data_IF_273165638517
#
_entry.id   IF_273165638517
#
_cell.length_a   1.000
_cell.length_b   1.000
_cell.length_c   1.000
_cell.angle_alpha   90.00
_cell.angle_beta   90.00
_cell.angle_gamma   90.00
#
_symmetry.space_group_name_H-M   'P 1'
#
loop_
_entity.id
_entity.type
_entity.pdbx_description
1 polymer ?
#
# COMPACT_ATOMS: atom_id res chain seq x y z
N UNK A 1 8.70 -35.25 -5.00
CA UNK A 1 8.40 -35.82 -3.82
C UNK A 1 9.60 -35.23 -2.90
N UNK A 2 8.72 -33.99 -2.28
CA UNK A 2 8.28 -33.26 -1.07
C UNK A 2 9.41 -32.95 -0.11
N UNK A 3 9.44 -32.12 0.86
CA UNK A 3 8.79 -30.90 0.55
C UNK A 3 9.11 -29.50 1.22
N UNK A 4 9.89 -28.60 0.30
CA UNK A 4 10.55 -27.22 1.08
C UNK A 4 9.33 -26.02 1.02
N UNK A 5 8.09 -26.44 0.48
CA UNK A 5 6.42 -25.93 0.93
C UNK A 5 6.12 -25.80 2.50
N UNK A 6 7.13 -26.40 3.21
CA UNK A 6 6.53 -25.71 4.41
C UNK A 6 6.61 -24.79 5.10
N UNK A 7 6.40 -23.63 3.72
CA UNK A 7 6.20 -22.28 4.80
C UNK A 7 4.52 -22.01 4.86
N UNK A 8 4.06 -22.79 5.87
CA UNK A 8 3.59 -22.90 6.68
C UNK A 8 3.88 -21.25 7.35
N UNK A 9 3.36 -19.85 7.22
CA UNK A 9 3.28 -19.24 7.55
C UNK A 9 3.30 -18.94 9.18
N UNK A 10 3.96 -18.59 9.78
CA UNK A 10 3.72 -17.86 11.40
C UNK A 10 2.63 -17.77 11.66
N UNK A 11 1.42 -18.02 11.90
CA UNK A 11 0.33 -17.32 12.27
C UNK A 11 0.45 -15.81 13.85
N UNK A 12 1.91 -15.97 13.91
CA UNK A 12 2.21 -14.53 14.84
C UNK A 12 2.74 -13.52 13.82
N UNK A 13 3.26 -13.68 12.64
CA UNK A 13 3.69 -12.81 11.73
C UNK A 13 2.50 -11.76 11.18
N UNK A 14 1.11 -12.13 11.13
CA UNK A 14 -0.09 -11.79 10.95
C UNK A 14 -0.51 -10.70 11.91
N UNK A 15 -0.37 -11.13 13.06
CA UNK A 15 -0.93 -10.34 14.12
C UNK A 15 -0.43 -9.30 15.06
N UNK A 16 0.61 -8.86 14.54
CA UNK A 16 1.08 -7.42 15.01
C UNK A 16 1.19 -6.49 14.19
N UNK A 17 0.50 -5.39 14.41
CA UNK A 17 0.93 -4.41 13.58
C UNK A 17 2.23 -3.52 13.96
N UNK A 18 3.26 -4.02 14.09
CA UNK A 18 4.61 -4.17 13.97
C UNK A 18 5.14 -2.59 14.09
N UNK A 19 4.57 -1.79 12.72
CA UNK A 19 4.61 -0.62 12.77
C UNK A 19 4.27 0.74 13.45
N UNK A 20 3.32 0.44 14.68
CA UNK A 20 2.94 1.10 15.83
C UNK A 20 3.72 0.74 16.97
N UNK A 21 5.09 -0.22 16.94
CA UNK A 21 5.71 -0.35 17.87
C UNK A 21 6.45 0.92 17.57
N UNK A 22 6.29 1.70 18.75
CA UNK A 22 7.68 2.93 18.22
C UNK A 22 8.95 3.29 18.65
N UNK A 23 9.76 2.23 19.28
CA UNK A 23 10.86 1.78 19.20
C UNK A 23 11.29 1.12 18.29
N UNK A 24 12.16 1.93 17.32
CA UNK A 24 13.15 1.39 16.59
C UNK A 24 14.41 1.34 17.32
N UNK A 25 14.94 -0.06 17.39
CA UNK A 25 15.99 -0.13 18.26
C UNK A 25 17.28 0.37 17.60
N UNK A 26 18.44 0.51 17.84
CA UNK A 26 19.57 1.33 18.09
C UNK A 26 20.56 1.29 16.64
N UNK A 27 20.77 0.26 16.05
CA UNK A 27 21.60 -0.63 14.97
C UNK A 27 20.74 -0.73 13.18
N UNK A 28 21.33 0.37 13.23
CA UNK A 28 21.36 0.33 11.29
C UNK A 28 22.18 -0.42 10.87
N UNK A 29 21.56 -1.04 10.15
CA UNK A 29 22.84 -2.03 9.40
C UNK A 29 23.99 -1.25 7.96
N UNK A 30 24.85 -1.18 8.75
CA UNK A 30 26.08 -0.50 8.11
C UNK A 30 26.20 -0.62 6.52
N UNK A 31 25.19 -0.18 5.61
CA UNK A 31 25.15 0.02 3.92
C UNK A 31 25.86 1.39 3.99
N UNK A 32 26.73 1.56 3.13
CA UNK A 32 27.09 2.92 2.59
C UNK A 32 26.13 3.53 2.48
N UNK A 33 25.97 5.11 2.90
CA UNK A 33 24.50 5.92 2.68
C UNK A 33 25.14 6.36 1.71
N UNK A 34 23.44 6.26 0.84
CA UNK A 34 23.51 7.19 -0.32
C UNK A 34 24.05 8.31 -0.56
N UNK A 35 25.03 8.53 -1.44
CA UNK A 35 25.81 10.56 -1.71
C UNK A 35 24.04 10.95 -2.13
N UNK A 36 24.41 12.15 -1.71
CA UNK A 36 23.42 13.50 -2.39
C UNK A 36 22.71 13.56 -4.14
N UNK A 37 23.85 13.13 -4.24
CA UNK A 37 23.56 13.17 -6.19
C UNK A 37 22.49 11.80 -6.17
N UNK A 38 22.92 10.51 -5.63
CA UNK A 38 22.74 9.76 -6.14
C UNK A 38 21.00 9.65 -5.22
N UNK A 39 20.83 10.10 -4.00
CA UNK A 39 19.29 10.13 -3.60
C UNK A 39 18.76 11.49 -4.57
N UNK A 40 19.00 12.34 -5.66
CA UNK A 40 18.21 12.95 -6.21
C UNK A 40 18.24 12.38 -7.30
N UNK A 41 18.70 11.61 -7.93
CA UNK A 41 18.85 10.57 -9.01
C UNK A 41 17.63 9.38 -9.16
N UNK A 42 17.58 8.96 -7.36
CA UNK A 42 16.34 7.88 -7.36
C UNK A 42 15.61 8.84 -6.53
N UNK A 43 15.51 9.75 -6.54
CA UNK A 43 14.12 10.67 -6.51
C UNK A 43 13.34 10.95 -8.13
N UNK A 44 13.97 11.28 -9.03
CA UNK A 44 13.65 11.20 -10.35
C UNK A 44 13.07 9.73 -10.31
N UNK A 45 13.58 8.67 -10.40
CA UNK A 45 13.45 7.18 -10.45
C UNK A 45 12.01 7.08 -9.60
N UNK A 46 11.69 7.58 -8.29
CA UNK A 46 10.44 7.75 -7.63
C UNK A 46 9.50 8.23 -8.42
N UNK A 47 9.30 9.32 -8.60
CA UNK A 47 8.34 9.93 -9.77
C UNK A 47 7.67 9.17 -10.96
N UNK A 48 9.30 8.86 -11.26
CA UNK A 48 8.58 7.34 -12.41
C UNK A 48 7.88 6.16 -11.93
N UNK A 49 7.69 5.77 -10.40
CA UNK A 49 6.90 4.75 -9.83
C UNK A 49 6.02 5.39 -9.51
N UNK A 50 5.57 6.92 -9.25
CA UNK A 50 4.37 7.68 -9.05
C UNK A 50 3.72 7.60 -10.50
N UNK A 51 4.21 7.73 -11.26
CA UNK A 51 3.79 7.57 -12.83
C UNK A 51 3.04 6.44 -13.29
N UNK A 52 3.49 5.75 -13.07
CA UNK A 52 3.25 3.86 -13.23
C UNK A 52 2.31 3.65 -12.41
N UNK A 53 2.29 3.76 -11.33
CA UNK A 53 1.57 3.78 -10.49
C UNK A 53 -0.07 4.34 -10.50
N UNK A 54 -0.23 5.31 -11.13
CA UNK A 54 -1.42 6.35 -11.82
C UNK A 54 -1.66 6.00 -12.99
N UNK A 55 -1.01 5.12 -13.72
CA UNK A 55 -1.53 4.39 -15.17
C UNK A 55 -2.73 3.81 -14.53
N UNK A 56 -4.09 3.87 -15.49
CA UNK A 56 -5.26 3.15 -15.52
C UNK A 56 -5.43 1.61 -14.87
N UNK A 57 -3.96 1.23 -15.94
CA UNK A 57 -4.25 -0.79 -15.92
C UNK A 57 -3.96 -0.54 -14.29
N UNK A 58 -2.92 -0.11 -13.79
CA UNK A 58 -1.86 -0.55 -12.32
C UNK A 58 -3.31 -0.39 -11.22
N UNK A 59 -4.04 1.06 -11.25
CA UNK A 59 -5.09 1.45 -10.95
C UNK A 59 -5.95 0.21 -10.83
N UNK A 60 -6.86 -0.04 -11.86
CA UNK A 60 -7.34 -1.29 -12.54
C UNK A 60 -7.33 -2.77 -11.78
N UNK A 61 -5.93 -2.94 -12.10
CA UNK A 61 -5.09 -4.48 -11.14
C UNK A 61 -5.11 -4.41 -9.77
N UNK A 62 -5.12 -2.69 -8.82
CA UNK A 62 -5.17 -2.57 -7.54
C UNK A 62 -6.73 -3.09 -7.04
N UNK A 63 -7.46 -2.03 -7.79
CA UNK A 63 -9.02 -1.88 -7.26
C UNK A 63 -9.51 -3.42 -7.56
N UNK A 64 -9.25 -4.24 -8.81
CA UNK A 64 -9.70 -5.65 -9.09
C UNK A 64 -9.04 -6.92 -7.79
N UNK A 65 -8.23 -6.46 -7.32
CA UNK A 65 -7.10 -7.47 -6.01
C UNK A 65 -7.78 -6.97 -4.94
N UNK A 66 -7.92 -5.72 -4.83
CA UNK A 66 -8.41 -5.25 -2.95
C UNK A 66 -10.13 -5.93 -3.10
N UNK A 67 -10.91 -5.41 -4.14
CA UNK A 67 -12.26 -6.04 -4.51
C UNK A 67 -12.29 -7.76 -4.14
N UNK A 68 -11.55 -8.47 -4.91
CA UNK A 68 -11.86 -9.93 -4.61
C UNK A 68 -11.43 -10.21 -3.32
N UNK A 69 -10.38 -9.27 -2.50
CA UNK A 69 -10.03 -9.62 -1.05
C UNK A 69 -11.20 -9.37 -0.14
N UNK A 70 -12.17 -8.45 -0.65
CA UNK A 70 -12.79 -7.45 0.33
C UNK A 70 -14.15 -7.90 0.23
N UNK A 71 -14.35 -8.72 -1.12
CA UNK A 71 -16.03 -9.14 -1.26
C UNK A 71 -16.25 -10.19 -0.57
N UNK A 72 -15.01 -11.34 -0.41
CA UNK A 72 -15.23 -12.63 0.51
C UNK A 72 -15.02 -12.01 1.99
N UNK A 73 -15.50 -10.55 2.38
CA UNK A 73 -15.66 -10.23 4.19
C UNK A 73 -16.56 -9.42 4.52
N UNK A 74 -16.90 -9.02 3.60
CA UNK A 74 -18.28 -7.75 3.61
C UNK A 74 -19.59 -8.16 2.97
N UNK A 75 -20.53 -8.68 3.43
CA UNK A 75 -21.88 -8.42 2.65
C UNK A 75 -22.63 -7.08 1.72
N UNK A 76 -21.96 -5.95 2.38
CA UNK A 76 -22.45 -4.67 2.09
C UNK A 76 -21.34 -3.81 1.11
N UNK A 77 -21.97 -3.25 -0.30
CA UNK A 77 -21.26 -2.88 -1.14
C UNK A 77 -20.38 -1.53 -0.34
N UNK A 78 -21.42 -0.40 -0.12
CA UNK A 78 -21.30 0.10 0.55
C UNK A 78 -20.23 0.10 1.53
N UNK A 79 -20.33 -0.69 2.52
CA UNK A 79 -19.69 -1.55 3.98
C UNK A 79 -18.10 -1.51 3.20
N UNK A 80 -17.84 -1.79 2.18
CA UNK A 80 -16.61 -2.53 1.07
C UNK A 80 -15.91 -0.82 0.90
N UNK A 81 -16.93 -0.38 0.29
CA UNK A 81 -16.04 1.41 -0.38
C UNK A 81 -15.96 2.11 0.94
N UNK A 82 -16.56 1.86 2.28
CA UNK A 82 -15.98 2.89 3.09
C UNK A 82 -15.10 2.75 3.77
N UNK A 83 -14.91 1.56 4.30
CA UNK A 83 -13.52 0.49 4.67
C UNK A 83 -12.31 0.54 3.59
N UNK A 84 -12.65 1.04 1.76
CA UNK A 84 -11.41 0.88 1.35
C UNK A 84 -11.18 1.96 0.98
N UNK A 85 -12.14 3.70 0.79
CA UNK A 85 -11.64 4.87 0.97
C UNK A 85 -11.20 5.18 2.35
N UNK A 86 -11.87 4.55 3.39
CA UNK A 86 -11.09 4.52 4.59
C UNK A 86 -9.37 4.71 4.48
N UNK A 87 -8.81 3.33 3.85
CA UNK A 87 -7.67 3.00 4.17
C UNK A 87 -6.92 3.84 3.33
N UNK A 88 -7.80 4.51 1.66
CA UNK A 88 -6.91 5.52 1.24
C UNK A 88 -6.71 6.66 1.17
N UNK A 89 -7.63 7.33 2.10
CA UNK A 89 -7.98 8.48 2.88
C UNK A 89 -6.98 8.85 3.81
N UNK A 90 -7.15 7.84 4.64
CA UNK A 90 -7.21 8.24 6.58
C UNK A 90 -5.69 7.61 7.09
N UNK A 91 -5.18 6.23 5.66
CA UNK A 91 -4.12 5.39 6.27
C UNK A 91 -2.57 6.47 5.54
N UNK A 92 -1.92 6.23 5.84
CA UNK A 92 -0.09 6.79 5.91
C UNK A 92 -0.01 5.88 4.60
N UNK A 93 0.35 6.71 3.55
CA UNK A 93 0.89 5.66 2.25
C UNK A 93 2.50 5.56 2.95
N UNK A 94 2.50 3.81 2.81
CA UNK A 94 3.53 3.40 3.01
C UNK A 94 3.93 2.46 1.69
N UNK A 95 5.21 2.81 0.91
CA UNK A 95 5.65 2.44 0.05
C UNK A 95 6.08 1.18 0.33
N UNK A 96 6.10 -0.54 0.34
CA UNK A 96 6.75 -2.00 0.67
C UNK A 96 6.87 -2.51 -0.83
N UNK A 97 7.91 -3.06 -0.62
CA UNK A 97 8.00 -4.18 -1.74
C UNK A 97 8.27 -5.50 -1.33
N UNK A 98 7.76 -6.56 -2.10
CA UNK A 98 8.04 -7.75 -1.97
C UNK A 98 8.56 -8.49 -3.43
N UNK A 99 9.77 -9.21 -3.53
CA UNK A 99 9.77 -9.78 -4.54
C UNK A 99 8.59 -10.33 -4.93
N UNK A 100 8.15 -11.51 -4.11
CA UNK A 100 7.27 -12.50 -4.33
C UNK A 100 5.82 -12.20 -4.62
N UNK A 101 6.00 -10.74 -4.65
CA UNK A 101 3.82 -10.43 -4.05
C UNK A 101 3.89 -8.97 -4.95
N UNK A 102 5.37 -8.28 -4.93
CA UNK A 102 5.49 -6.99 -5.45
C UNK A 102 5.48 -5.95 -4.94
N UNK A 103 4.66 -4.52 -5.19
CA UNK A 103 4.60 -3.43 -4.77
C UNK A 103 3.58 -3.37 -4.00
N UNK A 104 3.49 -3.01 -2.21
CA UNK A 104 2.19 -2.20 -1.58
C UNK A 104 2.18 -0.84 -1.11
N UNK A 105 1.24 0.23 -1.44
CA UNK A 105 1.32 1.03 -1.03
C UNK A 105 1.03 1.90 0.75
N UNK A 106 0.06 0.08 1.01
CA UNK A 106 -0.22 0.99 2.27
C UNK A 106 0.43 -0.02 3.31
N UNK A 107 -0.01 0.29 4.69
CA UNK A 107 0.56 -0.55 5.57
C UNK A 107 -0.63 -2.16 5.49
N UNK A 108 -0.11 -3.37 5.95
CA UNK A 108 -0.67 -4.30 5.61
C UNK A 108 -0.94 -5.18 4.36
N UNK A 109 -1.19 -6.04 4.65
CA UNK A 109 -1.42 -7.16 3.41
C UNK A 109 -2.73 -7.31 2.78
N UNK A 110 -3.43 -5.70 2.05
CA UNK A 110 -4.50 -5.48 1.58
C UNK A 110 -4.49 -5.47 0.48
N UNK A 111 -3.74 -5.54 -0.72
CA UNK A 111 -3.29 -5.58 -1.93
C UNK A 111 -1.55 -5.59 -2.19
N UNK A 112 -0.65 -6.41 -2.78
CA UNK A 112 0.05 -6.16 -3.37
C UNK A 112 0.08 -6.21 -5.00
N UNK A 113 0.59 -5.01 -5.96
CA UNK A 113 0.65 -5.25 -7.25
C UNK A 113 1.82 -6.02 -7.63
N UNK A 114 1.49 -6.66 -8.40
CA UNK A 114 3.04 -7.08 -9.62
C UNK A 114 2.95 -6.40 -10.48
N UNK A 115 4.42 -5.57 -10.21
CA UNK A 115 4.77 -4.48 -11.94
C UNK A 115 5.94 -4.65 -12.43
N UNK A 116 6.18 -5.18 -12.71
CA UNK A 116 7.93 -5.53 -13.83
C UNK A 116 8.34 -4.52 -13.71
N UNK A 117 7.67 -3.31 -14.24
CA UNK A 117 8.29 -2.23 -14.89
C UNK A 117 9.40 -1.60 -13.06
N UNK A 118 7.95 -1.57 -12.06
CA UNK A 118 8.48 -0.89 -10.90
C UNK A 118 9.62 -2.32 -10.25
N UNK A 119 9.36 -3.16 -10.25
CA UNK A 119 10.30 -3.80 -10.07
C UNK A 119 11.47 -4.40 -9.95
N UNK A 120 11.97 -4.01 -11.61
CA UNK A 120 13.31 -3.56 -12.26
C UNK A 120 13.62 -2.42 -12.17
N UNK A 121 13.46 -1.41 -11.60
CA UNK A 121 13.78 -0.32 -10.97
C UNK A 121 14.41 -0.29 -9.64
N UNK A 122 13.56 -0.93 -8.65
CA UNK A 122 13.89 -1.08 -7.38
C UNK A 122 14.78 -2.21 -7.66
N UNK A 123 14.51 -3.37 -7.85
CA UNK A 123 15.54 -4.68 -7.64
C UNK A 123 17.06 -4.04 -8.18
N UNK A 124 17.01 -3.31 -9.06
CA UNK A 124 18.54 -2.62 -9.70
C UNK A 124 19.33 -1.84 -8.56
N UNK A 125 18.30 -1.37 -7.34
CA UNK A 125 19.14 -0.37 -6.77
C UNK A 125 18.27 -1.07 -4.85
N UNK A 126 17.87 -1.92 -4.63
CA UNK A 126 16.75 -1.91 -3.46
C UNK A 126 17.93 -1.07 -2.48
N UNK A 127 19.26 -1.35 -2.53
CA UNK A 127 19.78 -0.90 -0.66
C UNK A 127 20.09 0.67 -1.08
N UNK A 128 19.49 0.89 -1.87
CA UNK A 128 19.63 2.92 -1.98
C UNK A 128 18.24 3.02 -1.51
N UNK A 129 16.91 2.38 -2.36
CA UNK A 129 15.36 2.35 -1.65
C UNK A 129 15.28 2.51 -0.32
N UNK A 130 15.62 1.90 0.16
CA UNK A 130 15.16 1.13 1.46
C UNK A 130 16.19 1.59 2.45
N UNK A 131 15.93 1.87 4.24
CA UNK A 131 16.93 1.73 4.69
C UNK A 131 16.67 0.37 5.53
N UNK A 132 17.54 -0.32 6.06
CA UNK A 132 17.63 -1.94 6.99
C UNK A 132 17.75 -1.15 8.41
N UNK A 133 17.07 -1.98 9.23
CA UNK A 133 16.94 -1.47 10.59
C UNK A 133 16.95 -2.87 11.37
N UNK A 134 17.65 -3.09 12.66
CA UNK A 134 17.44 -4.44 13.30
C UNK A 134 17.08 -3.79 14.42
N UNK A 135 15.73 -4.40 15.31
CA UNK A 135 15.32 -4.52 16.33
C UNK A 135 15.86 -5.64 17.18
N UNK A 136 15.85 -5.47 18.70
CA UNK A 136 15.94 -6.31 19.78
C UNK A 136 14.65 -6.29 20.23
N UNK A 137 14.42 -7.40 20.40
CA UNK A 137 12.99 -7.58 21.24
C UNK A 137 13.49 -9.10 22.51
N UNK A 138 13.21 -8.88 23.80
CA UNK A 138 13.99 -9.74 24.70
C UNK A 138 14.26 -10.85 24.35
N UNK A 139 14.11 -11.98 23.01
CA UNK A 139 14.21 -12.72 22.54
C UNK A 139 14.38 -12.90 20.78
N UNK A 140 13.89 -12.09 20.35
CA UNK A 140 14.00 -11.72 18.72
C UNK A 140 14.53 -10.88 18.39
N UNK A 141 15.38 -11.04 17.10
CA UNK A 141 15.58 -9.89 16.26
C UNK A 141 14.67 -10.13 15.22
N UNK A 142 14.60 -8.60 14.78
CA UNK A 142 13.51 -8.68 13.72
C UNK A 142 14.22 -7.42 12.69
N UNK A 143 14.52 -7.92 11.23
CA UNK A 143 14.39 -7.05 10.03
C UNK A 143 13.28 -6.09 9.51
N UNK A 144 13.85 -4.52 9.67
CA UNK A 144 12.75 -3.80 9.24
C UNK A 144 13.11 -3.30 8.17
N UNK A 145 12.28 -2.91 6.96
CA UNK A 145 13.08 -2.67 5.60
C UNK A 145 12.28 -1.04 5.47
N UNK A 146 12.75 -0.17 5.65
CA UNK A 146 11.53 0.94 5.34
C UNK A 146 11.98 2.22 4.12
N UNK A 147 10.84 1.93 3.31
CA UNK A 147 11.11 3.10 2.01
C UNK A 147 11.62 4.91 2.61
N UNK A 148 12.64 5.12 1.75
CA UNK A 148 13.43 6.18 1.89
C UNK A 148 12.45 7.55 1.78
N UNK A 149 11.25 7.17 0.28
CA UNK A 149 11.02 8.26 -0.31
C UNK A 149 9.04 8.32 -0.01
N UNK A 150 9.23 7.94 1.11
CA UNK A 150 7.56 7.80 1.72
C UNK A 150 6.82 9.07 1.36
N UNK A 151 7.48 10.22 1.45
CA UNK A 151 7.06 11.67 2.10
C UNK A 151 6.29 11.47 0.45
N UNK A 152 7.03 11.41 -0.48
CA UNK A 152 6.69 11.77 -2.12
C UNK A 152 5.21 10.44 -2.50
N UNK A 153 4.95 9.83 -1.68
CA UNK A 153 3.45 9.56 -1.52
C UNK A 153 2.28 10.32 -0.52
N UNK A 154 2.38 11.51 -0.15
CA UNK A 154 1.55 12.27 0.98
C UNK A 154 0.51 12.70 -0.13
N UNK A 155 -0.66 13.43 0.50
CA UNK A 155 -1.56 13.85 -0.03
C UNK A 155 -1.90 14.06 -1.36
N UNK A 156 -0.59 14.90 -2.49
CA UNK A 156 -0.58 15.29 -3.75
C UNK A 156 -1.23 14.09 -4.43
N UNK A 157 -0.14 12.71 -4.24
CA UNK A 157 -0.37 11.59 -4.60
C UNK A 157 -2.00 10.94 -4.33
N UNK A 158 -2.53 11.04 -3.16
CA UNK A 158 -3.22 10.33 -2.59
C UNK A 158 -4.88 11.14 -3.40
N UNK A 159 -5.09 12.34 -3.47
CA UNK A 159 -5.95 12.86 -4.36
C UNK A 159 -5.85 12.17 -5.77
N UNK A 160 -4.52 12.31 -6.42
CA UNK A 160 -4.99 11.93 -7.85
C UNK A 160 -5.20 10.40 -7.93
N UNK A 161 -4.96 9.38 -6.95
CA UNK A 161 -4.99 8.12 -6.95
C UNK A 161 -6.50 7.88 -6.54
N UNK A 162 -6.91 8.39 -5.47
CA UNK A 162 -8.08 8.00 -5.21
C UNK A 162 -9.51 8.33 -6.06
N UNK A 163 -8.82 9.39 -6.97
CA UNK A 163 -9.18 10.13 -8.16
C UNK A 163 -9.57 9.38 -9.84
N UNK A 164 -8.72 8.28 -10.05
CA UNK A 164 -8.16 7.36 -10.45
C UNK A 164 -9.38 6.35 -10.24
N UNK A 165 -9.21 5.62 -9.27
CA UNK A 165 -9.35 4.75 -8.38
C UNK A 165 -11.15 4.97 -8.54
N UNK A 166 -11.62 6.16 -8.10
CA UNK A 166 -13.04 6.64 -8.50
C UNK A 166 -13.81 6.33 -10.31
N UNK A 167 -12.76 6.48 -10.97
CA UNK A 167 -13.04 6.69 -12.20
C UNK A 167 -12.96 5.34 -12.63
N UNK A 168 -11.93 4.28 -12.26
CA UNK A 168 -11.86 2.88 -12.44
C UNK A 168 -12.77 2.54 -12.18
N UNK A 169 -13.71 2.83 -10.61
CA UNK A 169 -14.85 2.16 -10.14
C UNK A 169 -16.04 2.68 -10.89
N UNK A 170 -16.21 3.81 -11.25
CA UNK A 170 -17.16 4.22 -12.26
C UNK A 170 -17.07 3.65 -13.90
N UNK A 171 -15.89 3.21 -14.30
CA UNK A 171 -15.97 2.71 -15.77
C UNK A 171 -16.33 1.17 -15.74
N UNK A 172 -16.09 0.70 -14.20
CA UNK A 172 -16.47 -1.00 -14.13
C UNK A 172 -17.97 -0.88 -13.82
N UNK A 173 -18.89 -0.09 -12.90
CA UNK A 173 -20.26 0.17 -13.17
C UNK A 173 -20.86 0.67 -14.26
N UNK A 174 -20.12 0.82 -15.09
CA UNK A 174 -20.50 1.59 -16.69
C UNK A 174 -20.88 0.03 -17.71
N UNK A 175 -19.43 -1.25 -17.26
CA UNK A 175 -19.52 -2.18 -18.12
C UNK A 175 -20.44 -2.81 -17.33
N UNK A 176 -20.85 -3.13 -16.44
CA UNK A 176 -22.41 -3.86 -15.40
C UNK A 176 -23.27 -3.16 -15.65
N UNK A 177 -24.28 -2.04 -16.27
CA UNK A 177 -25.09 -1.00 -16.22
C UNK A 177 -25.43 -0.70 -14.54
N UNK A 178 -24.76 -1.00 -13.72
CA UNK A 178 -25.21 -0.35 -12.44
C UNK A 178 -24.18 0.98 -12.23
N UNK A 179 -24.57 2.16 -13.00
CA UNK A 179 -23.76 3.06 -12.77
C UNK A 179 -24.28 3.94 -11.80
N UNK A 180 -25.46 4.20 -11.81
CA UNK A 180 -26.05 4.46 -10.56
C UNK A 180 -26.02 4.15 -8.85
N UNK A 181 -25.98 2.92 -9.01
CA UNK A 181 -25.66 2.70 -7.87
C UNK A 181 -24.06 2.46 -7.48
N UNK A 182 -23.49 2.34 -8.10
CA UNK A 182 -22.30 2.95 -7.89
C UNK A 182 -21.88 4.22 -7.13
N UNK A 183 -22.80 5.17 -8.50
CA UNK A 183 -22.30 6.57 -7.85
C UNK A 183 -23.16 6.51 -6.93
N UNK A 184 -24.32 6.44 -6.39
CA UNK A 184 -24.96 6.76 -5.12
C UNK A 184 -23.64 5.41 -3.42
N UNK A 185 -23.33 4.46 -3.85
CA UNK A 185 -22.95 3.56 -3.24
C UNK A 185 -21.05 4.49 -2.75
N UNK A 186 -20.69 4.94 -3.50
CA UNK A 186 -19.11 5.81 -3.43
C UNK A 186 -19.87 7.31 -2.32
N UNK A 187 -20.80 7.64 -2.65
CA UNK A 187 -21.16 9.13 -2.18
C UNK A 187 -21.19 8.88 -0.75
N UNK A 188 -22.29 7.75 -0.35
CA UNK A 188 -22.69 6.68 0.77
C UNK A 188 -21.56 6.88 1.53
N UNK A 189 -20.55 6.03 0.80
CA UNK A 189 -19.51 5.56 1.57
C UNK A 189 -18.31 6.87 2.16
N UNK A 190 -18.11 7.82 0.78
CA UNK A 190 -17.86 9.30 1.30
C UNK A 190 -18.15 10.34 2.64
N UNK A 191 -19.66 10.28 2.55
CA UNK A 191 -20.31 11.06 3.35
C UNK A 191 -20.24 9.86 4.54
N UNK A 192 -20.23 9.19 4.64
CA UNK A 192 -20.33 8.43 6.15
C UNK A 192 -18.54 8.67 6.94
N UNK A 193 -17.23 8.33 5.62
CA UNK A 193 -16.19 8.48 6.39
C UNK A 193 -16.29 10.48 6.69
N UNK A 194 -17.02 11.04 6.02
CA UNK A 194 -16.71 12.23 6.20
C UNK A 194 -17.58 12.77 7.95
N UNK A 195 -18.61 12.08 8.11
CA UNK A 195 -19.30 12.24 9.31
C UNK A 195 -18.51 11.28 10.51
N UNK A 196 -17.37 9.89 10.13
CA UNK A 196 -17.15 9.47 11.37
C UNK A 196 -16.01 10.35 11.55
N UNK A 197 -15.04 10.79 10.84
CA UNK A 197 -14.03 11.79 10.65
C UNK A 197 -14.88 13.06 11.86
N UNK A 198 -15.60 13.88 11.54
CA UNK A 198 -16.09 15.09 12.21
C UNK A 198 -16.39 14.58 13.38
N UNK A 199 -17.20 13.51 13.82
CA UNK A 199 -17.33 12.91 15.22
C UNK A 199 -16.48 12.34 16.18
N UNK A 200 -14.90 12.46 15.47
CA UNK A 200 -13.66 12.01 16.34
C UNK A 200 -13.41 10.86 16.15
N UNK A 201 -14.77 9.79 15.67
CA UNK A 201 -14.05 8.16 15.36
C UNK A 201 -13.20 7.47 14.47
N UNK A 202 -12.60 8.40 13.41
CA UNK A 202 -11.92 8.27 12.70
C UNK A 202 -10.23 8.77 13.35
N UNK A 203 -9.10 7.78 13.47
CA UNK A 203 -7.90 8.93 14.33
C UNK A 203 -6.59 8.23 13.41
#
# INVERSE_FOLDING_TARGET
MDSLYNNTFLPEGKRCNFEDLKFYGPTQITFAEPVREELKALKGKVSIIQEILLKEENVDSFCASIFNYRIGKAESLIKNLHDFFCILLLKKVKFTYSPQHGVNLWPSSLAYVHNMEIQNIIASRTKSFFTDYITETTTFVSYYIKFRFNDLFGSSFIIKYVSKVIKCLLLFAKKQQKMHIMKNSIKSSLNLLLINYLRGKLS
#
